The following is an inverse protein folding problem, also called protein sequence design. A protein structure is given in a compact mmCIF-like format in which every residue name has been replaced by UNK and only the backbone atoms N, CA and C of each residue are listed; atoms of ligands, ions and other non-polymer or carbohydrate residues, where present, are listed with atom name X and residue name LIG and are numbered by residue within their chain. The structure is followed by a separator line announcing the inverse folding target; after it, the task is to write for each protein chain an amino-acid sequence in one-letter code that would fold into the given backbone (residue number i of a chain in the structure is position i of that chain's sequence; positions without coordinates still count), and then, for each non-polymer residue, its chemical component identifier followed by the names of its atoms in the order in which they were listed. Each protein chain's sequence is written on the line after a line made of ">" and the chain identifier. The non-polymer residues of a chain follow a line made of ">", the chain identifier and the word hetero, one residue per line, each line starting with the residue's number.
data_IF_728022675055
#
_entry.id   IF_728022675055
#
_cell.length_a   1.000
_cell.length_b   1.000
_cell.length_c   1.000
_cell.angle_alpha   90.00
_cell.angle_beta   90.00
_cell.angle_gamma   90.00
#
_symmetry.space_group_name_H-M   'P 1'
#
loop_
_entity.id
_entity.type
_entity.pdbx_description
1 polymer ?
#
# COMPACT_ATOMS: atom_id res chain seq x y z
N UNK A 1 12.51 9.34 -24.00
CA UNK A 1 12.04 8.51 -23.17
C UNK A 1 11.80 9.43 -21.42
N UNK A 2 10.70 9.10 -20.69
CA UNK A 2 10.34 9.37 -19.34
C UNK A 2 11.54 8.72 -18.37
N UNK A 3 12.50 9.64 -17.68
CA UNK A 3 13.20 9.05 -16.94
C UNK A 3 12.51 8.42 -15.67
N UNK A 4 12.69 7.06 -15.28
CA UNK A 4 11.81 6.52 -13.84
C UNK A 4 12.52 7.45 -12.89
N UNK A 5 11.95 6.85 -11.76
CA UNK A 5 11.76 7.81 -10.50
C UNK A 5 13.44 7.31 -10.05
N UNK A 6 13.78 6.06 -10.25
CA UNK A 6 14.91 5.42 -9.67
C UNK A 6 15.96 5.79 -10.75
N UNK A 7 15.98 6.30 -11.51
CA UNK A 7 16.68 6.45 -12.58
C UNK A 7 17.37 8.18 -12.01
N UNK A 8 16.63 8.68 -11.54
CA UNK A 8 16.95 10.10 -10.96
C UNK A 8 17.34 10.27 -9.64
N UNK A 9 17.39 8.88 -9.47
CA UNK A 9 18.82 9.16 -8.13
C UNK A 9 19.62 8.00 -8.31
N UNK A 10 20.27 7.94 -9.66
CA UNK A 10 21.44 7.55 -9.65
C UNK A 10 22.36 8.61 -10.05
N UNK A 11 22.82 8.80 -9.03
CA UNK A 11 24.07 10.15 -8.63
C UNK A 11 25.01 9.60 -7.59
N UNK A 12 25.96 9.37 -7.74
CA UNK A 12 27.15 9.10 -6.82
C UNK A 12 26.82 8.19 -5.55
N UNK A 13 27.26 7.14 -5.27
CA UNK A 13 26.95 6.43 -3.84
C UNK A 13 27.26 7.23 -2.81
N UNK A 14 27.01 7.57 -1.52
CA UNK A 14 27.15 8.11 -0.38
C UNK A 14 28.56 7.83 0.10
N UNK A 15 29.58 8.92 0.32
CA UNK A 15 30.58 9.01 0.69
C UNK A 15 30.82 8.49 2.17
N UNK A 16 32.15 8.18 2.33
CA UNK A 16 31.78 7.34 3.50
C UNK A 16 31.97 8.08 4.81
N UNK A 17 32.22 9.67 4.41
CA UNK A 17 31.23 11.22 5.72
C UNK A 17 30.35 11.15 5.82
N UNK A 18 29.30 10.73 5.23
CA UNK A 18 27.49 11.01 4.49
C UNK A 18 27.41 9.78 5.35
N UNK A 19 28.10 8.33 5.02
CA UNK A 19 27.67 7.42 5.79
C UNK A 19 27.99 7.70 7.54
N UNK A 20 29.26 8.12 7.97
CA UNK A 20 29.43 8.59 9.34
C UNK A 20 28.43 9.46 10.02
N UNK A 21 27.35 10.09 9.31
CA UNK A 21 26.10 11.02 9.23
C UNK A 21 25.12 10.41 10.08
N UNK A 22 25.10 9.01 9.61
CA UNK A 22 24.04 7.92 10.16
C UNK A 22 23.92 8.53 11.11
N UNK A 23 22.43 8.87 12.06
CA UNK A 23 22.01 9.54 13.26
C UNK A 23 22.62 8.41 14.69
N UNK A 24 23.24 8.84 15.61
CA UNK A 24 23.89 7.97 16.64
C UNK A 24 22.72 6.32 16.96
N UNK A 25 21.66 7.17 16.61
CA UNK A 25 20.27 6.44 17.30
C UNK A 25 19.57 5.15 16.21
N UNK A 26 20.62 5.52 14.92
CA UNK A 26 19.61 5.04 13.65
C UNK A 26 20.12 3.19 13.95
N UNK A 27 19.45 2.82 14.50
CA UNK A 27 19.40 1.37 15.38
C UNK A 27 18.89 0.25 13.51
N UNK A 28 18.39 0.92 12.65
CA UNK A 28 17.79 0.23 11.26
C UNK A 28 19.22 -0.55 10.50
N UNK A 29 18.29 -1.84 10.14
CA UNK A 29 18.91 -2.92 9.34
C UNK A 29 19.38 -4.21 10.35
N UNK A 30 18.58 -4.32 11.49
CA UNK A 30 19.09 -5.12 12.38
C UNK A 30 17.58 -5.11 13.13
N UNK A 31 16.32 -4.83 12.58
CA UNK A 31 15.01 -5.17 13.17
C UNK A 31 14.07 -6.38 13.34
N UNK A 32 14.51 -7.63 14.07
CA UNK A 32 14.17 -8.53 13.83
C UNK A 32 13.07 -8.80 14.85
N UNK A 33 12.54 -8.01 15.32
CA UNK A 33 11.36 -8.40 16.91
C UNK A 33 10.65 -9.49 17.56
N UNK A 34 10.78 -10.62 16.35
CA UNK A 34 10.63 -11.77 16.75
C UNK A 34 11.46 -12.70 15.67
N UNK A 35 11.28 -14.10 15.96
CA UNK A 35 11.43 -14.99 15.25
C UNK A 35 10.11 -15.65 14.57
N UNK A 36 9.84 -15.33 13.06
CA UNK A 36 8.60 -15.61 12.59
C UNK A 36 8.30 -16.86 12.95
N UNK A 37 8.54 -17.94 12.91
CA UNK A 37 8.06 -19.22 13.65
C UNK A 37 6.79 -18.94 14.85
N UNK A 38 6.82 -17.89 15.25
CA UNK A 38 6.60 -17.51 16.49
C UNK A 38 4.81 -16.21 16.35
N UNK A 39 4.81 -16.74 15.20
CA UNK A 39 3.48 -15.33 14.35
C UNK A 39 3.00 -16.28 13.37
N UNK A 40 1.38 -16.25 13.95
CA UNK A 40 0.28 -16.65 13.36
C UNK A 40 0.00 -16.25 11.86
N UNK A 41 0.31 -15.99 11.43
CA UNK A 41 0.56 -15.01 10.05
C UNK A 41 -0.66 -16.13 8.69
N UNK A 42 -1.39 -15.50 8.16
CA UNK A 42 -2.31 -15.89 7.32
C UNK A 42 -2.44 -15.87 6.04
N UNK A 43 -2.46 -16.20 4.85
CA UNK A 43 -2.94 -16.22 3.51
C UNK A 43 -3.85 -15.96 3.68
N UNK A 44 -5.16 -16.05 2.40
CA UNK A 44 -6.34 -16.22 1.65
C UNK A 44 -6.44 -18.19 1.83
N UNK A 45 -5.05 -18.57 1.58
CA UNK A 45 -4.89 -20.03 0.98
C UNK A 45 -4.42 -20.85 2.06
N UNK A 46 -4.15 -20.04 3.62
CA UNK A 46 -3.87 -20.92 4.82
C UNK A 46 -3.03 -20.13 5.34
N UNK A 47 -1.96 -20.67 6.39
CA UNK A 47 -1.09 -20.16 7.66
C UNK A 47 0.31 -19.66 6.39
N UNK A 48 0.86 -19.16 6.74
CA UNK A 48 2.09 -18.59 5.71
C UNK A 48 3.40 -19.27 6.66
N UNK A 49 4.53 -19.27 5.32
CA UNK A 49 5.25 -20.15 5.93
C UNK A 49 6.75 -19.23 6.60
N UNK A 50 7.46 -19.87 7.55
CA UNK A 50 8.00 -18.74 8.71
C UNK A 50 9.26 -18.54 7.42
N UNK A 51 9.52 -19.49 7.51
CA UNK A 51 11.05 -19.44 6.74
C UNK A 51 10.78 -18.47 5.81
N UNK A 52 9.76 -17.92 4.65
CA UNK A 52 9.71 -17.29 3.89
C UNK A 52 9.37 -15.90 4.44
N UNK A 53 9.33 -15.80 5.50
CA UNK A 53 8.89 -14.28 6.33
C UNK A 53 10.64 -13.39 6.10
N UNK A 54 10.49 -12.50 6.26
CA UNK A 54 10.96 -11.01 6.27
C UNK A 54 10.76 -10.39 7.37
N UNK A 55 11.89 -8.91 7.96
CA UNK A 55 11.02 -8.29 8.12
C UNK A 55 11.60 -6.83 7.09
N UNK A 56 10.69 -5.72 7.23
CA UNK A 56 11.18 -4.40 6.77
C UNK A 56 11.59 -4.11 7.53
N UNK A 57 13.08 -3.30 6.87
CA UNK A 57 14.16 -2.33 7.85
C UNK A 57 13.13 -1.30 8.31
N UNK A 58 13.11 -0.20 9.51
CA UNK A 58 12.93 1.09 9.44
C UNK A 58 13.49 1.78 8.97
N UNK A 59 13.70 3.26 8.84
CA UNK A 59 14.36 4.13 8.73
C UNK A 59 13.77 5.27 9.32
N UNK A 60 14.75 6.47 10.45
CA UNK A 60 14.78 7.13 11.17
C UNK A 60 14.22 8.45 9.88
N UNK A 61 13.25 9.31 10.49
CA UNK A 61 13.22 10.73 9.92
C UNK A 61 14.58 11.07 9.76
N UNK A 62 15.21 11.35 10.21
CA UNK A 62 16.21 12.37 10.08
C UNK A 62 17.31 11.58 9.10
N UNK A 63 17.32 10.14 9.01
CA UNK A 63 18.42 9.66 7.81
C UNK A 63 18.44 10.55 6.96
N UNK A 64 19.87 10.72 6.44
CA UNK A 64 20.35 11.47 5.47
C UNK A 64 19.26 11.02 4.11
N UNK A 65 19.08 11.59 3.07
CA UNK A 65 18.07 11.36 2.11
C UNK A 65 18.62 10.72 1.02
N UNK A 66 20.37 10.66 0.87
CA UNK A 66 20.84 10.16 0.02
C UNK A 66 20.66 8.99 0.50
N UNK A 67 21.29 8.77 1.61
CA UNK A 67 20.90 6.71 2.65
C UNK A 67 19.24 6.25 2.07
N UNK A 68 18.63 7.24 2.53
CA UNK A 68 17.05 6.59 2.29
C UNK A 68 17.13 6.01 0.77
N UNK A 69 17.81 7.16 -0.78
CA UNK A 69 17.37 6.85 -1.69
C UNK A 69 17.99 5.45 -2.60
N UNK A 70 19.40 4.99 -1.52
CA UNK A 70 20.17 3.83 -1.90
C UNK A 70 19.54 3.30 -1.26
N UNK A 71 18.56 2.86 0.16
CA UNK A 71 17.70 1.67 0.47
C UNK A 71 16.60 1.85 -0.29
N UNK A 72 15.83 2.71 -1.14
CA UNK A 72 14.63 2.59 -1.95
C UNK A 72 15.66 1.80 -3.39
N UNK A 73 16.26 2.45 -3.76
CA UNK A 73 17.21 1.58 -5.18
C UNK A 73 17.51 0.22 -4.91
N UNK A 74 18.07 -0.01 -4.02
CA UNK A 74 18.39 -1.05 -3.32
C UNK A 74 17.47 -2.23 -2.88
N UNK A 75 16.52 -1.64 -2.30
CA UNK A 75 15.39 -2.51 -1.43
C UNK A 75 14.10 -1.94 -2.41
N UNK A 76 13.47 -1.23 -3.45
CA UNK A 76 12.48 -0.95 -4.06
C UNK A 76 11.22 0.06 -2.78
N UNK A 77 11.99 -0.20 -1.56
CA UNK A 77 11.03 0.77 -0.80
C UNK A 77 11.85 1.49 0.50
N UNK A 78 11.45 2.20 1.26
CA UNK A 78 11.75 3.08 2.66
C UNK A 78 10.82 3.03 3.08
N UNK A 79 11.33 2.88 4.70
CA UNK A 79 9.82 2.43 5.85
C UNK A 79 10.56 3.49 6.54
N UNK A 80 9.67 5.10 6.73
CA UNK A 80 9.76 6.08 7.28
C UNK A 80 9.39 5.86 8.74
N UNK A 81 9.96 6.12 9.83
CA UNK A 81 9.30 6.07 11.00
C UNK A 81 8.91 7.23 11.49
N UNK A 82 7.60 7.31 11.66
CA UNK A 82 7.07 8.58 12.29
C UNK A 82 7.01 10.00 11.69
N UNK A 83 7.00 9.99 10.48
CA UNK A 83 6.82 11.23 9.84
C UNK A 83 5.45 12.06 9.63
N UNK A 84 4.33 11.31 9.92
CA UNK A 84 3.28 12.00 9.89
C UNK A 84 3.17 12.63 11.72
N UNK A 85 2.41 13.61 12.24
CA UNK A 85 2.01 13.50 13.48
C UNK A 85 1.39 12.92 13.98
N UNK A 86 1.38 11.86 14.97
CA UNK A 86 0.54 11.12 15.58
C UNK A 86 -0.67 11.43 15.92
N UNK A 87 -0.88 12.70 16.10
CA UNK A 87 -2.46 12.95 16.81
C UNK A 87 -3.14 13.85 15.38
N UNK A 88 -2.83 14.02 14.32
CA UNK A 88 -3.65 14.00 12.97
C UNK A 88 -3.81 12.66 12.27
N UNK A 89 -2.88 11.46 12.81
CA UNK A 89 -3.20 10.04 12.02
C UNK A 89 -4.53 9.68 12.89
N UNK A 90 -4.26 10.08 14.43
CA UNK A 90 -5.57 9.24 14.82
C UNK A 90 -6.67 10.50 15.03
N UNK A 91 -6.95 11.22 14.40
CA UNK A 91 -7.93 12.52 14.09
C UNK A 91 -8.64 11.39 12.83
N UNK A 92 -8.15 11.43 11.94
CA UNK A 92 -8.50 10.72 10.89
C UNK A 92 -8.90 9.69 10.72
N UNK A 93 -8.17 8.63 11.51
CA UNK A 93 -8.91 7.58 12.06
C UNK A 93 -10.40 7.09 13.04
N UNK A 94 -10.18 8.36 13.67
CA UNK A 94 -11.68 8.38 14.19
C UNK A 94 -12.84 8.69 13.60
N UNK A 95 -12.30 9.95 13.04
CA UNK A 95 -13.13 11.21 11.90
C UNK A 95 -13.53 9.76 10.73
N UNK A 96 -12.74 8.60 10.35
CA UNK A 96 -12.99 7.97 9.21
C UNK A 96 -14.16 6.74 9.76
N UNK A 97 -13.72 6.05 11.16
CA UNK A 97 -15.01 4.69 12.29
C UNK A 97 -16.28 5.94 12.23
N UNK A 98 -15.82 7.01 12.65
CA UNK A 98 -17.26 7.92 12.84
C UNK A 98 -18.05 7.86 11.78
N UNK A 99 -17.68 8.67 10.41
CA UNK A 99 -17.90 8.45 9.18
C UNK A 99 -18.74 6.62 8.65
N UNK A 100 -18.06 5.41 9.01
CA UNK A 100 -18.71 4.24 8.85
C UNK A 100 -19.45 3.64 9.51
N UNK A 101 -19.99 4.62 10.98
CA UNK A 101 -20.67 4.38 12.02
C UNK A 101 -21.40 3.56 11.33
N UNK A 102 -22.64 4.30 10.54
CA UNK A 102 -24.20 4.17 10.00
C UNK A 102 -24.16 2.56 9.29
N UNK A 103 -22.94 1.82 8.88
CA UNK A 103 -22.64 0.34 8.62
C UNK A 103 -22.98 -0.61 8.92
N UNK A 104 -22.82 -0.22 10.78
CA UNK A 104 -22.60 -1.69 11.48
C UNK A 104 -20.90 -2.14 11.72
N UNK A 105 -20.18 -1.39 10.82
CA UNK A 105 -18.95 -2.13 10.89
C UNK A 105 -17.95 -2.07 12.44
N UNK A 106 -18.26 -0.85 13.04
CA UNK A 106 -17.72 -0.94 14.66
C UNK A 106 -18.42 -1.86 15.41
N UNK A 107 -18.22 -2.33 16.64
CA UNK A 107 -18.40 -2.93 17.86
C UNK A 107 -19.11 -2.09 18.19
N UNK A 108 -20.42 -2.23 18.72
CA UNK A 108 -21.23 -0.87 19.41
C UNK A 108 -20.83 -0.86 20.96
N UNK A 109 -21.19 0.65 21.17
CA UNK A 109 -20.08 1.46 22.58
C UNK A 109 -18.50 1.21 22.49
N UNK A 110 -18.12 1.20 21.31
CA UNK A 110 -16.95 0.98 21.63
C UNK A 110 -16.12 2.91 20.46
N UNK A 111 -15.44 2.82 21.31
CA UNK A 111 -14.36 4.20 21.16
C UNK A 111 -14.03 4.33 19.29
N UNK A 112 -14.93 4.80 18.41
CA UNK A 112 -13.99 4.71 16.87
C UNK A 112 -12.54 5.28 16.82
N UNK A 113 -12.12 5.29 17.43
CA UNK A 113 -10.65 5.58 17.38
C UNK A 113 -9.92 3.89 17.49
N UNK A 114 -10.78 3.42 18.08
CA UNK A 114 -10.02 2.04 18.58
C UNK A 114 -10.42 0.92 17.28
N UNK A 115 -11.33 1.04 16.28
CA UNK A 115 -11.72 0.83 15.08
C UNK A 115 -12.01 -0.72 15.54
N UNK A 116 -12.50 -1.26 16.73
CA UNK A 116 -13.36 -2.74 17.21
C UNK A 116 -14.04 -2.99 15.96
N UNK A 117 -13.84 -4.25 15.32
CA UNK A 117 -14.63 -4.60 14.38
C UNK A 117 -16.19 -5.06 15.16
N UNK A 118 -16.89 -5.22 14.32
CA UNK A 118 -18.75 -5.50 14.59
C UNK A 118 -18.49 -7.16 14.95
N UNK A 119 -17.75 -7.59 14.71
CA UNK A 119 -18.13 -9.23 14.47
C UNK A 119 -19.14 -9.85 13.44
N UNK A 120 -20.13 -9.16 12.17
CA UNK A 120 -20.47 -9.28 11.87
C UNK A 120 -20.36 -10.39 10.37
N UNK A 121 -20.57 -10.42 9.60
CA UNK A 121 -20.08 -11.40 8.29
C UNK A 121 -19.30 -10.27 7.35
N UNK A 122 -18.16 -11.06 7.42
CA UNK A 122 -16.91 -10.07 6.75
C UNK A 122 -17.26 -9.49 5.34
N UNK A 123 -17.95 -10.44 4.94
CA UNK A 123 -18.54 -10.03 3.26
C UNK A 123 -19.16 -8.74 3.09
N UNK A 124 -19.88 -8.44 4.10
CA UNK A 124 -20.44 -6.99 4.04
C UNK A 124 -19.39 -5.82 4.39
N UNK A 125 -18.09 -5.85 4.92
CA UNK A 125 -17.03 -4.89 4.64
C UNK A 125 -15.87 -5.56 3.71
N UNK A 126 -16.19 -5.73 2.46
CA UNK A 126 -14.69 -5.99 1.21
C UNK A 126 -15.17 -4.51 0.84
N UNK A 127 -13.91 -4.37 0.44
CA UNK A 127 -13.42 -2.73 -0.07
C UNK A 127 -14.04 -2.75 -1.54
N UNK A 128 -14.42 -1.45 -2.40
CA UNK A 128 -14.97 -1.74 -3.12
C UNK A 128 -13.67 -2.01 -4.60
N UNK A 129 -14.18 -2.55 -5.42
CA UNK A 129 -13.08 -3.63 -6.31
C UNK A 129 -13.59 -4.78 -6.61
N UNK A 130 -12.66 -5.75 -7.03
CA UNK A 130 -12.71 -6.98 -7.76
C UNK A 130 -12.69 -7.99 -6.58
N UNK A 131 -12.17 -7.90 -5.37
CA UNK A 131 -12.62 -8.69 -4.21
C UNK A 131 -14.13 -8.63 -3.73
N UNK A 132 -14.96 -7.32 -3.79
CA UNK A 132 -16.03 -7.46 -3.31
C UNK A 132 -17.13 -7.95 -4.71
N UNK A 133 -16.65 -7.50 -5.74
CA UNK A 133 -17.37 -8.21 -6.94
C UNK A 133 -17.19 -9.96 -6.93
N UNK A 134 -15.90 -10.18 -6.25
CA UNK A 134 -15.92 -11.84 -6.93
C UNK A 134 -16.36 -12.41 -5.09
N UNK A 135 -16.69 -11.90 -4.04
CA UNK A 135 -16.66 -12.55 -2.69
C UNK A 135 -17.81 -11.77 -1.78
N UNK A 136 -18.04 -10.10 -2.78
CA UNK A 136 -19.74 -9.68 -1.67
C UNK A 136 -20.38 -10.08 -1.63
N UNK A 137 -21.35 -9.90 -0.61
CA UNK A 137 -22.97 -9.94 -0.43
C UNK A 137 -23.58 -9.44 -1.50
N UNK A 138 -24.54 -9.83 -2.64
CA UNK A 138 -25.08 -9.30 -3.72
C UNK A 138 -26.93 -9.17 -3.18
N UNK A 139 -27.22 -7.63 -3.25
CA UNK A 139 -28.33 -7.39 -2.93
C UNK A 139 -28.59 -7.21 -1.62
N UNK A 140 -27.66 -7.06 -0.85
CA UNK A 140 -27.36 -6.64 0.71
C UNK A 140 -27.25 -4.94 1.19
N UNK A 141 -28.30 -4.98 1.59
CA UNK A 141 -28.27 -3.38 2.44
C UNK A 141 -27.15 -2.76 3.24
N UNK A 142 -26.90 -3.41 4.21
CA UNK A 142 -25.82 -3.28 5.01
C UNK A 142 -24.80 -3.11 4.40
N UNK A 143 -24.49 -4.31 3.27
CA UNK A 143 -22.86 -4.06 2.36
C UNK A 143 -23.52 -2.86 1.31
N UNK A 144 -24.56 -2.27 0.56
CA UNK A 144 -24.40 -1.39 0.14
C UNK A 144 -24.14 -0.30 0.78
N UNK A 145 -24.73 -0.13 2.09
CA UNK A 145 -24.24 1.27 2.83
C UNK A 145 -22.71 1.28 3.46
N UNK A 146 -22.25 0.25 3.45
CA UNK A 146 -20.82 0.01 3.73
C UNK A 146 -19.92 0.55 2.27
N UNK A 147 -20.79 0.33 0.98
CA UNK A 147 -20.02 0.54 0.17
C UNK A 147 -20.23 2.39 -0.45
N UNK A 148 -20.97 2.75 -0.23
CA UNK A 148 -21.82 4.08 -0.22
C UNK A 148 -20.62 5.14 0.91
N UNK A 149 -20.38 4.96 2.44
CA UNK A 149 -19.95 5.45 2.94
C UNK A 149 -18.24 5.08 2.82
N UNK A 150 -17.91 4.02 2.24
CA UNK A 150 -16.14 3.50 1.45
C UNK A 150 -16.76 5.10 0.72
N UNK A 151 -16.92 5.07 -0.48
CA UNK A 151 -16.63 5.46 -1.69
C UNK A 151 -16.79 7.19 -1.36
N UNK A 152 -17.39 7.43 -0.20
CA UNK A 152 -17.56 8.66 0.03
C UNK A 152 -16.77 9.59 1.24
N UNK A 153 -15.82 8.43 1.73
CA UNK A 153 -14.80 8.46 2.85
C UNK A 153 -13.75 9.43 1.67
N UNK A 154 -13.61 9.06 0.60
CA UNK A 154 -12.51 9.42 -0.50
C UNK A 154 -12.16 11.25 -0.53
N UNK A 155 -13.63 11.44 -0.24
CA UNK A 155 -13.91 12.85 -0.70
C UNK A 155 -14.25 13.62 0.79
N UNK A 156 -14.01 12.72 1.65
CA UNK A 156 -14.53 13.64 2.89
C UNK A 156 -13.48 14.34 3.80
N UNK A 157 -14.07 15.85 3.68
CA UNK A 157 -12.92 16.99 4.00
C UNK A 157 -11.61 16.21 5.27
N UNK A 158 -12.04 15.41 5.98
CA UNK A 158 -10.83 15.02 7.20
C UNK A 158 -9.99 14.34 6.67
N UNK A 159 -10.47 13.40 5.37
CA UNK A 159 -9.63 12.62 4.52
C UNK A 159 -8.66 13.40 3.66
N UNK A 160 -9.44 14.03 2.58
CA UNK A 160 -8.69 15.04 2.41
C UNK A 160 -7.59 16.11 2.76
N UNK A 161 -8.05 16.53 4.11
CA UNK A 161 -7.02 17.67 4.98
C UNK A 161 -5.69 16.61 5.50
N UNK A 162 -6.10 15.21 5.94
CA UNK A 162 -5.38 14.57 6.04
C UNK A 162 -4.13 13.83 4.97
N UNK A 163 -4.98 13.63 3.89
CA UNK A 163 -3.81 13.50 2.59
C UNK A 163 -2.84 15.06 2.43
N UNK A 164 -3.56 16.03 2.53
CA UNK A 164 -2.94 17.52 2.24
C UNK A 164 -1.71 17.84 2.99
N UNK A 165 -1.11 17.38 4.53
CA UNK A 165 0.11 17.28 5.57
C UNK A 165 0.77 17.49 4.71
N UNK A 166 1.35 18.47 5.32
CA UNK A 166 2.58 19.13 4.80
C UNK A 166 3.99 18.40 5.14
N UNK A 167 4.30 17.75 6.07
CA UNK A 167 5.14 17.00 6.23
C UNK A 167 5.19 15.41 5.36
N UNK A 168 4.14 15.32 4.68
CA UNK A 168 4.26 14.14 3.41
C UNK A 168 4.85 15.02 2.38
N UNK A 169 4.52 16.29 2.13
CA UNK A 169 4.99 16.90 0.91
C UNK A 169 5.97 17.59 0.98
N UNK A 170 6.46 17.54 2.02
CA UNK A 170 8.15 17.99 2.46
C UNK A 170 8.83 17.23 2.49
N UNK A 171 8.70 16.14 2.53
CA UNK A 171 9.39 14.47 2.82
C UNK A 171 9.84 13.71 1.20
N UNK A 172 8.71 14.41 0.76
CA UNK A 172 8.64 14.07 -1.08
C UNK A 172 9.48 15.29 -1.98
N UNK A 173 9.42 16.33 -1.53
CA UNK A 173 10.01 17.24 -2.09
C UNK A 173 11.36 16.70 -2.20
N UNK A 174 11.70 16.59 -0.49
CA UNK A 174 13.19 16.05 0.05
C UNK A 174 13.86 15.21 -0.87
N UNK A 175 12.93 14.03 -0.91
CA UNK A 175 13.34 12.47 -1.48
C UNK A 175 13.46 12.65 -2.99
N UNK A 176 12.40 13.16 -3.60
CA UNK A 176 12.42 12.91 -5.17
C UNK A 176 12.86 14.02 -5.66
N UNK A 177 13.37 15.11 -5.19
CA UNK A 177 13.68 16.39 -5.62
C UNK A 177 12.66 17.26 -6.67
N UNK A 178 11.22 16.52 -6.63
CA UNK A 178 10.32 17.51 -7.52
C UNK A 178 10.35 18.63 -6.92
N UNK A 179 9.82 19.74 -7.50
CA UNK A 179 9.66 21.05 -7.06
C UNK A 179 7.59 21.13 -7.13
N UNK A 180 6.90 20.02 -8.12
CA UNK A 180 5.52 20.19 -8.39
C UNK A 180 4.60 18.73 -8.38
N UNK A 181 4.28 18.62 -7.13
CA UNK A 181 4.01 17.41 -6.81
C UNK A 181 2.71 17.28 -6.86
N UNK A 182 2.13 16.09 -7.89
CA UNK A 182 0.78 15.78 -8.18
C UNK A 182 0.70 14.77 -7.52
N UNK A 183 -0.63 14.47 -6.48
CA UNK A 183 -0.96 13.30 -5.88
C UNK A 183 -2.24 12.99 -7.28
N UNK A 184 -2.33 11.77 -7.20
CA UNK A 184 -3.62 10.99 -7.84
C UNK A 184 -4.68 11.07 -7.31
N UNK A 185 -5.74 11.62 -7.66
CA UNK A 185 -7.00 11.57 -7.06
C UNK A 185 -7.63 10.52 -6.80
N UNK A 186 -7.21 9.13 -7.70
CA UNK A 186 -7.74 7.94 -7.09
C UNK A 186 -6.75 6.93 -5.72
N UNK A 187 -7.20 7.65 -4.45
CA UNK A 187 -6.32 6.94 -3.51
C UNK A 187 -7.01 5.73 -3.20
N UNK A 188 -6.19 5.10 -2.57
CA UNK A 188 -6.75 3.80 -1.54
C UNK A 188 -7.39 3.86 0.05
N UNK A 189 -8.56 4.57 0.07
CA UNK A 189 -8.81 3.86 1.79
C UNK A 189 -9.24 2.81 2.04
N UNK A 190 -8.79 2.11 2.58
CA UNK A 190 -9.23 1.13 2.56
C UNK A 190 -9.00 0.54 4.28
N UNK A 191 -10.15 -0.29 5.49
CA UNK A 191 -10.22 -0.66 6.18
C UNK A 191 -10.71 -2.28 5.84
N UNK A 192 -9.55 -2.80 6.53
CA UNK A 192 -9.98 -4.22 6.58
C UNK A 192 -9.78 -5.28 8.09
N UNK A 193 -11.27 -5.79 7.96
CA UNK A 193 -11.66 -6.01 8.79
C UNK A 193 -10.70 -7.25 8.82
N UNK A 194 -10.97 -7.89 10.44
CA UNK A 194 -10.49 -9.38 10.82
C UNK A 194 -11.20 -10.47 9.90
N UNK A 195 -10.59 -11.31 9.44
CA UNK A 195 -10.67 -12.65 8.72
C UNK A 195 -11.00 -12.28 7.25
N UNK A 196 -11.26 -10.64 7.03
CA UNK A 196 -11.63 -10.46 5.45
C UNK A 196 -11.03 -11.08 4.04
N UNK A 197 -11.06 -11.40 3.15
CA UNK A 197 -10.39 -11.24 1.96
C UNK A 197 -9.08 -10.37 1.76
N UNK A 198 -8.44 -10.97 1.48
CA UNK A 198 -6.81 -10.24 0.81
C UNK A 198 -6.66 -9.38 -0.18
N UNK A 199 -6.10 -8.10 -0.43
CA UNK A 199 -5.36 -7.77 -1.64
C UNK A 199 -4.44 -8.66 -2.56
N UNK A 200 -4.81 -9.63 -3.67
CA UNK A 200 -4.16 -10.29 -4.00
C UNK A 200 -2.51 -9.57 -4.42
N UNK A 201 -1.80 -10.61 -4.79
CA UNK A 201 -0.23 -10.36 -5.52
C UNK A 201 -0.39 -9.15 -6.45
N UNK A 202 0.23 -8.04 -6.63
CA UNK A 202 0.69 -7.51 -7.33
C UNK A 202 1.61 -6.05 -7.67
N UNK A 203 1.50 -5.28 -8.30
CA UNK A 203 2.48 -4.07 -8.35
C UNK A 203 2.02 -3.23 -8.82
N UNK A 204 2.35 -1.58 -8.48
CA UNK A 204 1.19 -0.72 -8.71
C UNK A 204 0.87 -0.19 -10.68
N UNK A 205 2.34 -0.57 -10.87
CA UNK A 205 2.64 0.26 -12.16
C UNK A 205 1.31 -0.95 -13.53
N UNK A 206 1.03 -2.25 -12.97
CA UNK A 206 0.01 -2.39 -13.96
C UNK A 206 -1.82 -1.75 -13.78
N UNK A 207 -1.34 -0.64 -12.79
CA UNK A 207 -3.12 -0.13 -13.28
C UNK A 207 -2.63 0.67 -13.80
N UNK A 208 -1.50 1.38 -13.77
CA UNK A 208 -0.89 3.50 -13.94
C UNK A 208 -0.59 3.30 -15.13
N UNK A 209 -0.83 2.50 -16.55
CA UNK A 209 0.22 1.75 -17.82
C UNK A 209 -0.85 3.04 -18.46
N UNK A 210 -1.18 3.87 -18.62
CA UNK A 210 -1.56 4.78 -19.44
C UNK A 210 -0.43 6.33 -19.15
N UNK A 211 0.57 6.15 -17.63
CA UNK A 211 2.09 6.95 -17.46
C UNK A 211 2.70 6.14 -17.93
N UNK A 212 3.88 6.87 -17.76
CA UNK A 212 5.18 5.91 -17.57
C UNK A 212 5.37 5.63 -16.14
N UNK A 213 6.26 4.35 -15.50
CA UNK A 213 6.58 3.99 -14.21
C UNK A 213 7.35 5.16 -13.59
N UNK A 214 6.49 6.56 -13.26
CA UNK A 214 7.35 7.38 -12.52
C UNK A 214 7.03 7.55 -11.17
N UNK A 215 5.79 6.85 -10.88
CA UNK A 215 5.19 7.24 -9.04
C UNK A 215 5.61 6.86 -8.20
N UNK A 216 5.60 7.38 -7.14
CA UNK A 216 5.92 6.93 -5.67
C UNK A 216 4.91 6.88 -4.95
N UNK A 217 4.80 5.88 -4.90
CA UNK A 217 3.44 5.14 -3.49
C UNK A 217 3.88 5.30 -2.36
N UNK A 218 3.10 6.08 -1.37
CA UNK A 218 3.12 6.16 0.15
C UNK A 218 1.86 5.45 0.39
N UNK A 219 2.52 4.91 1.00
CA UNK A 219 1.11 3.84 2.08
C UNK A 219 1.45 4.04 3.38
N UNK A 220 0.42 4.39 3.73
CA UNK A 220 0.10 4.97 5.37
C UNK A 220 -0.90 4.23 6.12
N UNK A 221 -0.49 3.69 6.97
CA UNK A 221 -1.17 3.55 7.66
C UNK A 221 -1.94 4.10 8.91
N UNK A 222 -2.93 4.14 9.21
CA UNK A 222 -3.79 5.04 10.08
C UNK A 222 -4.55 4.48 11.32
N UNK A 223 -3.07 4.29 12.24
CA UNK A 223 -3.34 3.58 13.43
C UNK A 223 -1.92 2.58 13.49
N UNK A 224 -2.27 2.20 14.48
CA UNK A 224 -1.05 1.22 14.67
C UNK A 224 -1.98 -0.03 14.50
N UNK A 225 -0.54 -1.17 13.71
CA UNK A 225 -0.91 -2.42 13.75
C UNK A 225 0.00 -3.42 13.89
N UNK A 226 0.08 -4.38 14.74
CA UNK A 226 0.90 -5.41 14.73
C UNK A 226 1.21 -6.60 14.34
N UNK A 227 1.77 -6.76 14.26
CA UNK A 227 2.45 -8.03 13.12
C UNK A 227 1.46 -9.23 12.64
N UNK A 228 0.64 -9.81 13.18
CA UNK A 228 -0.68 -10.67 12.89
C UNK A 228 -1.92 -9.75 12.90
N UNK A 229 -2.02 -8.27 13.37
CA UNK A 229 -2.81 -7.39 12.59
C UNK A 229 -2.59 -7.32 10.86
N UNK A 230 -1.70 -7.96 10.46
CA UNK A 230 -1.49 -7.89 9.22
C UNK A 230 -1.15 -6.22 8.54
N UNK A 231 -0.62 -6.17 7.64
CA UNK A 231 -0.27 -5.23 6.83
C UNK A 231 -0.61 -5.20 5.36
N UNK A 232 0.78 -4.34 4.61
CA UNK A 232 1.13 -4.20 3.56
C UNK A 232 2.19 -4.86 3.72
N UNK A 233 2.46 -6.55 2.72
CA UNK A 233 3.97 -6.96 2.80
C UNK A 233 4.18 -6.97 1.24
N UNK A 234 5.79 -6.69 1.39
CA UNK A 234 6.31 -7.04 0.00
C UNK A 234 7.32 -8.15 -0.22
N UNK A 235 7.40 -8.31 -1.55
CA UNK A 235 8.24 -9.88 -1.89
C UNK A 235 9.76 -8.69 -1.82
N UNK A 236 10.61 -9.50 -1.12
CA UNK A 236 11.76 -9.08 -1.21
C UNK A 236 12.81 -8.89 -2.44
N UNK A 237 13.30 -7.51 -2.99
CA UNK A 237 14.02 -6.95 -4.27
C UNK A 237 13.15 -7.45 -5.10
N UNK A 238 11.88 -7.75 -5.44
CA UNK A 238 11.01 -8.40 -6.28
C UNK A 238 10.62 -6.59 -7.36
N UNK A 239 11.26 -5.99 -7.66
CA UNK A 239 11.37 -4.47 -8.60
C UNK A 239 11.73 -5.20 -9.54
N UNK A 240 12.28 -6.07 -9.95
CA UNK A 240 13.13 -7.01 -10.97
C UNK A 240 11.84 -7.71 -11.85
N UNK A 241 11.37 -8.35 -10.97
CA UNK A 241 10.14 -8.97 -11.05
C UNK A 241 9.00 -7.69 -12.07
N UNK A 242 8.38 -7.00 -11.34
CA UNK A 242 7.28 -6.43 -11.46
C UNK A 242 8.12 -5.49 -13.32
N UNK A 243 9.38 -5.24 -13.36
CA UNK A 243 9.51 -4.62 -14.41
C UNK A 243 10.28 -5.69 -15.60
N UNK A 244 10.28 -6.79 -15.84
CA UNK A 244 10.44 -7.71 -16.67
C UNK A 244 8.79 -8.45 -16.87
N UNK A 245 7.59 -8.25 -15.88
CA UNK A 245 6.43 -8.60 -16.23
C UNK A 245 5.89 -7.29 -17.32
N UNK A 246 5.97 -6.42 -16.68
CA UNK A 246 5.65 -5.11 -17.79
C UNK A 246 6.49 -5.21 -19.48
N UNK A 247 7.59 -5.69 -19.65
CA UNK A 247 8.29 -5.89 -20.11
C UNK A 247 7.60 -6.88 -20.71
N UNK A 248 6.87 -8.31 -20.98
CA UNK A 248 6.68 -9.39 -21.65
C UNK A 248 5.25 -9.36 -21.70
N UNK A 249 4.59 -8.03 -21.45
CA UNK A 249 3.41 -7.59 -21.28
C UNK A 249 3.72 -6.90 -22.62
N UNK A 250 4.67 -6.01 -22.80
CA UNK A 250 4.32 -4.94 -23.96
C UNK A 250 4.86 -6.03 -24.96
N UNK A 251 5.63 -6.84 -25.07
CA UNK A 251 5.75 -7.80 -26.22
C UNK A 251 5.11 -8.71 -26.54
N UNK A 252 4.06 -8.71 -25.62
CA UNK A 252 2.59 -9.72 -26.24
C UNK A 252 1.17 -8.73 -26.41
N UNK A 253 1.48 -7.66 -26.71
CA UNK A 253 0.52 -6.19 -26.63
C UNK A 253 0.43 -6.43 -28.17
N UNK A 254 0.47 -6.77 -29.10
CA UNK A 254 0.26 -7.06 -30.44
C UNK A 254 -0.91 -7.12 -31.03
N UNK A 255 -1.61 -7.85 -30.09
CA UNK A 255 -3.33 -8.19 -30.64
C UNK A 255 -4.59 -7.20 -29.64
N UNK A 256 -3.81 -6.26 -28.96
CA UNK A 256 -4.39 -5.34 -28.31
C UNK A 256 -4.82 -4.18 -28.75
N UNK A 257 -5.92 -3.81 -28.72
CA UNK A 257 -6.35 -2.07 -29.15
C UNK A 257 -5.52 -1.53 -27.81
N UNK A 258 -5.06 -0.12 -27.92
CA UNK A 258 -4.38 1.20 -26.51
C UNK A 258 -5.47 1.49 -25.77
N UNK A 259 -6.60 0.98 -25.53
CA UNK A 259 -7.63 1.09 -24.83
C UNK A 259 -7.13 -0.18 -24.06
N UNK A 260 -7.08 -1.42 -24.59
CA UNK A 260 -6.87 -2.53 -23.89
C UNK A 260 -5.42 -2.84 -23.49
N UNK A 261 -4.35 -2.42 -23.98
CA UNK A 261 -3.19 -1.91 -23.47
C UNK A 261 -2.56 -1.84 -21.84
N UNK A 262 -3.33 -0.48 -21.99
CA UNK A 262 -3.42 0.11 -20.77
C UNK A 262 -4.30 -0.25 -19.30
N UNK A 263 -5.07 -1.24 -19.46
CA UNK A 263 -6.20 -2.04 -18.98
C UNK A 263 -5.35 -2.99 -18.24
N UNK A 264 -5.10 -2.92 -16.96
CA UNK A 264 -4.95 -4.08 -15.90
C UNK A 264 -6.11 -5.55 -16.32
N UNK A 265 -7.00 -5.32 -17.02
CA UNK A 265 -8.11 -6.24 -16.91
C UNK A 265 -8.45 -6.93 -18.67
N UNK A 266 -7.47 -6.69 -19.24
CA UNK A 266 -7.35 -7.25 -20.82
C UNK A 266 -7.16 -9.11 -20.80
N UNK A 267 -7.35 -9.13 -21.91
CA UNK A 267 -7.18 -10.61 -22.21
C UNK A 267 -5.54 -11.33 -22.03
N UNK A 268 -4.91 -10.38 -21.96
CA UNK A 268 -3.70 -10.77 -21.78
C UNK A 268 -3.12 -11.13 -20.22
N UNK A 269 -3.92 -10.68 -19.24
CA UNK A 269 -3.94 -10.68 -17.75
C UNK A 269 -4.53 -11.71 -17.34
N UNK A 270 -3.45 -11.89 -15.86
CA UNK A 270 -4.76 -12.97 -15.10
C UNK A 270 -6.37 -12.22 -14.56
N UNK A 271 -7.05 -12.97 -14.40
CA UNK A 271 -8.61 -12.42 -14.24
C UNK A 271 -8.20 -11.86 -12.87
N UNK A 272 -9.16 -10.75 -12.76
CA UNK A 272 -9.12 -9.70 -11.52
C UNK A 272 -7.84 -8.55 -11.24
N UNK A 273 -6.73 -8.89 -12.33
CA UNK A 273 -5.98 -7.87 -12.50
C UNK A 273 -4.49 -7.99 -11.54
N UNK A 274 -4.25 -9.52 -11.44
CA UNK A 274 -2.66 -9.55 -9.96
C UNK A 274 -2.01 -10.44 -10.56
N UNK A 275 -1.08 -10.85 -10.12
CA UNK A 275 -0.45 -11.81 -10.27
C UNK A 275 -0.41 -13.58 -9.93
N UNK A 276 -0.81 -12.87 -8.59
CA UNK A 276 -1.36 -14.33 -7.60
C UNK A 276 -2.41 -13.99 -6.66
N UNK A 277 -3.26 -14.92 -6.24
CA UNK A 277 -4.13 -15.01 -5.14
C UNK A 277 -3.27 -15.70 -3.82
N UNK A 278 -2.31 -16.77 -4.10
CA UNK A 278 -1.95 -17.28 -3.33
C UNK A 278 -0.40 -16.87 -3.18
N UNK A 279 -0.57 -16.09 -2.30
CA UNK A 279 0.82 -15.41 -1.89
C UNK A 279 1.62 -16.75 -1.23
N UNK A 280 1.72 -17.49 -0.55
CA UNK A 280 2.49 -18.86 -0.34
C UNK A 280 3.25 -19.31 -1.16
N UNK A 281 2.25 -19.74 -2.36
CA UNK A 281 2.83 -20.12 -3.39
C UNK A 281 3.58 -19.41 -4.67
N UNK A 282 2.94 -17.94 -4.54
CA UNK A 282 3.55 -17.08 -5.50
C UNK A 282 5.26 -16.78 -4.58
N UNK A 283 5.42 -16.15 -3.65
CA UNK A 283 6.71 -16.21 -3.14
C UNK A 283 7.61 -17.45 -2.76
N UNK A 284 7.28 -18.75 -3.04
CA UNK A 284 7.76 -19.69 -3.05
C UNK A 284 8.50 -20.42 -4.11
N UNK A 285 7.91 -19.99 -5.03
CA UNK A 285 7.92 -19.84 -6.86
C UNK A 285 9.01 -18.97 -7.05
N UNK A 286 8.98 -17.74 -6.50
CA UNK A 286 9.67 -16.67 -6.72
C UNK A 286 11.19 -17.03 -5.79
N UNK A 287 11.24 -18.16 -5.13
CA UNK A 287 12.17 -17.98 -3.90
C UNK A 287 12.58 -17.14 -3.23
N UNK A 288 11.66 -15.96 -2.92
CA UNK A 288 11.79 -14.78 -2.15
C UNK A 288 10.80 -14.71 -0.75
N UNK A 289 11.06 -13.76 0.42
CA UNK A 289 10.77 -13.62 1.61
C UNK A 289 9.73 -12.73 1.43
N UNK A 290 8.40 -12.92 1.92
CA UNK A 290 7.43 -11.59 2.17
C UNK A 290 8.07 -10.94 3.43
N UNK A 291 8.20 -9.37 3.17
CA UNK A 291 8.57 -8.70 4.44
C UNK A 291 7.64 -8.08 4.68
N UNK A 292 7.26 -8.09 6.39
CA UNK A 292 6.31 -7.64 7.31
C UNK A 292 7.08 -6.63 8.06
N UNK A 293 6.57 -5.96 8.82
CA UNK A 293 6.58 -4.96 9.76
C UNK A 293 5.42 -4.58 11.35
N UNK A 294 5.61 -4.22 11.84
CA UNK A 294 4.48 -3.68 13.13
C UNK A 294 4.59 -2.03 12.68
N UNK A 295 3.42 -1.49 12.40
CA UNK A 295 2.89 -0.37 12.33
C UNK A 295 2.60 0.64 13.67
N UNK A 296 3.36 1.84 13.22
CA UNK A 296 2.55 2.79 14.32
C UNK A 296 1.85 4.14 13.71
N UNK A 297 1.07 5.07 14.13
CA UNK A 297 0.39 5.90 13.96
C UNK A 297 1.56 7.01 13.89
N UNK A 298 1.87 7.38 12.51
CA UNK A 298 2.74 8.12 12.09
C UNK A 298 3.55 8.04 10.85
N UNK A 299 3.93 6.60 11.30
CA UNK A 299 4.91 5.45 10.11
C UNK A 299 3.84 5.80 8.17
N UNK A 300 5.41 6.32 7.65
CA UNK A 300 4.79 6.02 6.03
C UNK A 300 6.02 4.69 5.61
N UNK A 301 5.64 4.09 4.16
CA UNK A 301 6.35 3.26 3.64
C UNK A 301 6.22 3.98 2.34
N UNK A 302 7.05 4.34 1.39
CA UNK A 302 7.25 4.59 -0.02
C UNK A 302 7.61 3.72 -0.44
N UNK A 303 7.21 2.84 -1.72
CA UNK A 303 7.89 2.38 -2.74
C UNK A 303 7.55 2.87 -4.10
N UNK A 304 9.19 1.81 -4.35
CA UNK A 304 8.60 1.69 -6.12
C UNK A 304 7.60 1.31 -6.75
N UNK A 305 6.85 1.80 -8.18
CA UNK A 305 5.66 1.38 -8.50
C UNK A 305 5.59 -0.45 -8.98
N UNK A 306 7.22 -0.83 -9.46
CA UNK A 306 7.32 -2.46 -9.93
C UNK A 306 7.09 -3.20 -8.45
N UNK A 307 7.50 -3.00 -7.20
CA UNK A 307 7.36 -3.46 -6.05
C UNK A 307 6.33 -4.30 -5.89
N UNK A 308 6.87 -5.79 -5.69
CA UNK A 308 5.60 -6.85 -5.76
C UNK A 308 5.03 -6.71 -4.41
N UNK A 309 3.82 -6.88 -4.21
CA UNK A 309 3.01 -6.01 -2.25
C UNK A 309 2.08 -7.24 -2.73
N UNK A 310 0.91 -7.80 -1.73
CA UNK A 310 -0.26 -8.18 -1.10
C UNK A 310 -0.51 -7.69 0.48
N UNK A 311 -1.25 -7.99 0.62
CA UNK A 311 -1.41 -8.24 1.95
C UNK A 311 -1.81 -9.52 3.05
N UNK A 312 -1.20 -9.13 4.13
CA UNK A 312 -1.50 -10.19 5.10
C UNK A 312 -3.07 -10.50 5.68
N UNK A 313 -3.19 -11.24 6.12
CA UNK A 313 -4.36 -11.31 6.50
C UNK A 313 -4.85 -11.08 8.13
N UNK A 314 -5.85 -10.10 8.45
CA UNK A 314 -5.57 -9.50 9.98
C UNK A 314 -6.39 -10.22 10.88
N UNK A 315 -5.38 -10.69 11.97
CA UNK A 315 -5.59 -11.92 12.52
C UNK A 315 -5.30 -10.96 14.42
N UNK A 316 -6.04 -9.88 14.25
CA UNK A 316 -5.69 -9.02 15.24
C UNK A 316 -6.23 -9.94 16.57
N UNK A 317 -5.99 -9.81 17.93
CA UNK A 317 -6.71 -10.18 18.60
C UNK A 317 -7.48 -10.08 19.16
N UNK A 318 -7.69 -8.67 19.46
CA UNK A 318 -8.52 -7.44 20.11
C UNK A 318 -9.60 -7.21 19.31
N UNK A 319 -9.73 -8.29 17.99
CA UNK A 319 -10.39 -7.46 16.63
C UNK A 319 -10.44 -5.96 16.32
N UNK A 320 -9.20 -5.17 16.25
CA UNK A 320 -9.00 -4.37 15.71
C UNK A 320 -8.92 -4.14 14.18
N UNK A 321 -9.63 -3.20 13.46
CA UNK A 321 -9.87 -3.34 12.16
C UNK A 321 -8.54 -2.11 11.60
N UNK A 322 -7.35 -3.11 10.90
CA UNK A 322 -6.59 -2.01 10.24
C UNK A 322 -6.84 -1.39 8.99
N UNK A 323 -6.76 0.03 9.35
CA UNK A 323 -7.11 1.27 8.13
C UNK A 323 -5.53 1.70 7.53
N UNK A 324 -5.60 2.18 6.28
CA UNK A 324 -4.83 2.58 5.38
C UNK A 324 -5.24 3.15 4.35
N UNK A 325 -4.04 3.96 3.49
CA UNK A 325 -4.55 4.74 2.81
C UNK A 325 -2.91 4.88 1.57
N UNK A 326 -3.21 4.19 0.67
CA UNK A 326 -2.21 4.22 -0.58
C UNK A 326 -2.53 5.14 -1.33
N UNK A 327 -1.35 6.69 -1.61
CA UNK A 327 -1.41 7.47 -2.14
C UNK A 327 -0.12 7.50 -3.45
N UNK A 328 -0.46 7.96 -4.33
CA UNK A 328 0.61 7.51 -5.44
C UNK A 328 0.57 9.24 -5.76
N UNK A 329 1.94 9.67 -6.08
CA UNK A 329 2.43 10.86 -6.44
C UNK A 329 3.26 10.94 -7.40
N UNK A 330 3.15 12.08 -8.25
CA UNK A 330 3.67 12.00 -9.64
C UNK A 330 4.29 13.36 -9.37
N UNK A 331 5.51 13.97 -10.42
CA UNK A 331 5.78 15.21 -10.69
C UNK A 331 5.07 15.42 -12.03
N UNK A 332 4.13 16.83 -11.75
CA UNK A 332 3.48 17.36 -12.41
C UNK A 332 3.89 17.99 -13.78
N UNK A 333 5.30 18.27 -13.70
CA UNK A 333 5.97 18.42 -14.99
C UNK A 333 5.84 17.23 -15.88
N UNK A 334 5.89 16.15 -15.33
CA UNK A 334 6.11 14.68 -15.98
C UNK A 334 4.50 14.02 -16.65
N UNK A 335 5.02 13.16 -17.89
CA UNK A 335 4.06 12.34 -18.01
C UNK A 335 3.62 11.67 -16.92
N UNK A 336 2.26 11.15 -16.69
CA UNK A 336 1.54 10.67 -15.75
C UNK A 336 0.22 9.97 -16.39
N UNK A 337 -0.66 8.83 -15.67
CA UNK A 337 -1.82 8.22 -16.07
C UNK A 337 -2.81 9.28 -15.33
N UNK A 338 -3.41 10.37 -16.22
CA UNK A 338 -4.08 11.23 -16.05
C UNK A 338 -5.82 10.28 -16.10
N UNK A 339 -5.86 9.35 -16.10
CA UNK A 339 -7.25 8.35 -15.76
C UNK A 339 -7.34 8.23 -14.43
N UNK A 340 -6.06 8.46 -13.33
CA UNK A 340 -6.55 8.40 -11.65
C UNK A 340 -6.24 9.87 -11.22
N UNK A 341 -6.81 10.11 -12.18
CA UNK A 341 -7.25 12.20 -11.83
C UNK A 341 -9.14 12.46 -11.68
N UNK A 342 -9.50 11.49 -10.75
CA UNK A 342 -10.81 11.35 -10.68
C UNK A 342 -10.79 10.33 -9.34
N UNK A 343 -11.76 10.52 -8.24
CA UNK A 343 -11.95 9.55 -7.00
C UNK A 343 -12.33 8.35 -7.48
N UNK A 344 -12.12 7.52 -6.55
CA UNK A 344 -12.42 5.70 -6.85
C UNK A 344 -14.17 5.75 -7.18
N UNK A 345 -14.76 5.36 -8.09
CA UNK A 345 -16.07 4.66 -8.27
C UNK A 345 -16.48 3.83 -8.54
N UNK A 346 -17.10 2.54 -8.31
CA UNK A 346 -17.49 1.44 -8.84
C UNK A 346 -17.09 1.54 -10.40
N UNK A 347 -17.25 0.26 -10.93
CA UNK A 347 -17.77 -0.19 -12.65
C UNK A 347 -17.08 0.73 -13.52
N UNK A 348 -15.64 1.79 -13.06
CA UNK A 348 -15.44 2.94 -13.74
C UNK A 348 -14.21 2.24 -14.76
N UNK A 349 -14.02 1.19 -14.65
CA UNK A 349 -13.04 0.39 -15.45
C UNK A 349 -11.48 0.31 -15.20
N UNK A 350 -11.36 0.72 -14.03
CA UNK A 350 -9.87 1.15 -13.48
C UNK A 350 -9.64 0.61 -11.67
#
# INVERSE_FOLDING_TARGET
>A
MATTLTESFIHVPPTAEEQNQIPPNDVYGKYYPTNPQNLNLKSNFGPMIPEQIGYLQPTAIDTPVEIMRERFLRNGYVFVKGLLPKDRVLDCRRRYFSHMAPSGLLKDGSDPVEGIFSGKDTRKFLPPGNLRRLFGLQNDAESNKYLELMVSAHEASFYLDFCATEELRAFIRKFTGWQDITMLQRTMLRAFVPDSELTPVHFDQMYLRAGPPTSLTAWVPIGDASLEAGGLMYLEKSTDIGRRTEEDFRRNAGNLTDEERVSAFNKNMNDGGFLSRDTVAYGKGEDRKWLITEYEAGDVIFHDPFLVHASCKNEDPERKIRLATDLRLVDANQAYDQRWMKVWRPLDGL
#
